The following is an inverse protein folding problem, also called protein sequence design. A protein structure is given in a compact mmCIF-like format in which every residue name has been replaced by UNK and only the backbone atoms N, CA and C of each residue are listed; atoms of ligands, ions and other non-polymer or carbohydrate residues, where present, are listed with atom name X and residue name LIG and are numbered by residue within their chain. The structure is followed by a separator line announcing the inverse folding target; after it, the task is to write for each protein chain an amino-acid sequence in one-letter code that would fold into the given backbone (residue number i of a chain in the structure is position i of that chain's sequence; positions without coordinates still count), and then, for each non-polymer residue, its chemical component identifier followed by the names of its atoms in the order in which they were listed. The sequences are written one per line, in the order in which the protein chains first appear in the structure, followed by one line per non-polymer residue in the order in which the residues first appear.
data_IF_071087426415
#
_entry.id   IF_071087426415
#
_cell.length_a   1.000
_cell.length_b   1.000
_cell.length_c   1.000
_cell.angle_alpha   90.00
_cell.angle_beta   90.00
_cell.angle_gamma   90.00
#
_symmetry.space_group_name_H-M   'P 1'
#
loop_
_entity.id
_entity.type
_entity.pdbx_description
1 polymer ?
#
# COMPACT_ATOMS: atom_id res chain seq x y z
N UNK A 1 -16.86 -20.87 20.53
CA UNK A 1 -17.79 -19.58 19.79
C UNK A 1 -16.95 -18.31 20.16
N UNK A 2 -15.70 -18.39 19.20
CA UNK A 2 -15.30 -16.86 18.58
C UNK A 2 -15.87 -16.35 17.80
N UNK A 3 -16.33 -15.27 17.79
CA UNK A 3 -16.88 -14.20 16.89
C UNK A 3 -15.73 -13.73 16.26
N UNK A 4 -16.23 -14.42 14.73
CA UNK A 4 -15.36 -13.70 13.77
C UNK A 4 -15.82 -12.07 13.39
N UNK A 5 -14.57 -11.33 14.11
CA UNK A 5 -15.23 -10.34 14.32
C UNK A 5 -14.89 -9.26 12.78
N UNK A 6 -16.30 -8.72 11.76
CA UNK A 6 -16.00 -8.59 11.03
C UNK A 6 -14.90 -7.61 10.99
N UNK A 7 -14.29 -7.41 9.12
CA UNK A 7 -13.63 -6.73 8.39
C UNK A 7 -14.09 -5.00 8.53
N UNK A 8 -14.18 -4.24 9.04
CA UNK A 8 -14.69 -3.08 9.12
C UNK A 8 -14.47 -2.72 7.47
N UNK A 9 -15.98 -3.00 6.87
CA UNK A 9 -16.24 -2.75 5.63
C UNK A 9 -17.49 -3.65 5.22
N UNK A 10 -17.65 -3.94 3.97
CA UNK A 10 -18.68 -4.32 3.70
C UNK A 10 -18.15 -5.58 2.30
N UNK A 11 -19.18 -6.70 2.73
CA UNK A 11 -19.11 -7.39 1.21
C UNK A 11 -20.12 -7.64 0.47
N UNK A 12 -20.19 -7.30 -0.51
CA UNK A 12 -20.93 -7.09 -1.85
C UNK A 12 -20.71 -8.43 -2.55
N UNK A 13 -22.18 -9.20 -2.82
CA UNK A 13 -22.37 -10.16 -4.19
C UNK A 13 -23.45 -10.15 -4.15
N UNK A 14 -23.46 -11.60 -5.68
CA UNK A 14 -24.83 -11.99 -6.22
C UNK A 14 -24.32 -13.43 -5.41
N UNK A 15 -25.78 -14.36 -5.07
CA UNK A 15 -25.67 -15.26 -4.48
C UNK A 15 -26.59 -16.18 -5.59
N UNK A 16 -26.03 -17.85 -6.15
CA UNK A 16 -26.87 -18.33 -6.53
C UNK A 16 -27.17 -19.89 -6.13
N UNK A 17 -28.50 -20.19 -5.64
CA UNK A 17 -28.46 -21.59 -5.10
C UNK A 17 -27.42 -21.98 -3.64
N UNK A 18 -27.50 -20.49 -3.18
CA UNK A 18 -26.34 -20.58 -1.58
C UNK A 18 -25.01 -19.85 -2.24
N UNK A 19 -24.92 -20.22 -3.44
CA UNK A 19 -23.38 -19.94 -3.46
C UNK A 19 -23.06 -18.62 -3.86
N UNK A 20 -21.81 -17.72 -3.68
CA UNK A 20 -21.26 -16.66 -4.52
C UNK A 20 -20.85 -16.55 -5.38
N UNK A 21 -21.51 -15.79 -6.52
CA UNK A 21 -21.30 -16.17 -7.80
C UNK A 21 -20.13 -14.90 -8.49
N UNK A 22 -20.38 -13.49 -7.93
CA UNK A 22 -19.70 -12.50 -7.93
C UNK A 22 -19.87 -11.44 -6.59
N UNK A 23 -18.05 -11.01 -6.53
CA UNK A 23 -18.50 -10.62 -5.31
C UNK A 23 -17.27 -9.88 -5.38
N UNK A 24 -17.23 -8.57 -4.31
CA UNK A 24 -15.89 -7.61 -4.21
C UNK A 24 -16.40 -6.98 -2.60
N UNK A 25 -15.02 -6.66 -2.09
CA UNK A 25 -15.11 -6.41 -0.57
C UNK A 25 -14.64 -4.55 -0.96
N UNK A 26 -15.33 -4.22 0.32
CA UNK A 26 -15.62 -2.91 0.49
C UNK A 26 -14.54 -2.61 1.96
N UNK A 27 -13.72 -1.55 1.25
CA UNK A 27 -12.47 -1.94 3.06
C UNK A 27 -12.86 -0.51 3.29
N UNK A 28 -13.15 -0.43 4.58
CA UNK A 28 -13.50 1.36 5.18
C UNK A 28 -12.03 1.35 5.63
N UNK A 29 -11.66 2.44 4.76
CA UNK A 29 -10.26 3.18 5.13
C UNK A 29 -10.46 5.40 5.57
N UNK A 30 -9.66 5.46 6.39
CA UNK A 30 -9.22 6.81 6.12
C UNK A 30 -8.02 7.47 5.59
N UNK A 31 -8.23 8.59 4.88
CA UNK A 31 -7.48 8.49 3.89
C UNK A 31 -7.24 9.95 3.88
N UNK A 32 -5.94 10.55 3.60
CA UNK A 32 -5.61 12.31 3.61
C UNK A 32 -5.96 12.67 1.99
N UNK A 33 -6.34 13.87 2.07
CA UNK A 33 -6.32 14.70 0.66
C UNK A 33 -6.26 15.79 0.75
N UNK A 34 -4.69 16.47 0.33
CA UNK A 34 -4.83 17.91 1.08
C UNK A 34 -4.65 17.49 2.59
N UNK A 35 -5.48 19.22 2.58
CA UNK A 35 -5.01 19.24 4.26
C UNK A 35 -6.76 18.35 5.35
N UNK A 36 -7.37 17.49 4.74
CA UNK A 36 -8.47 17.10 4.96
C UNK A 36 -7.78 15.89 4.89
N UNK A 37 -9.22 14.49 5.78
CA UNK A 37 -9.21 13.69 6.31
C UNK A 37 -10.61 12.95 5.13
N UNK A 38 -10.45 11.86 4.42
CA UNK A 38 -12.03 11.43 4.00
C UNK A 38 -11.79 10.19 4.17
N UNK A 39 -13.69 9.68 4.28
CA UNK A 39 -13.91 8.29 4.35
C UNK A 39 -13.64 7.55 2.57
N UNK A 40 -13.29 6.74 3.00
CA UNK A 40 -12.57 5.73 1.15
C UNK A 40 -12.90 4.41 1.56
N UNK A 41 -14.04 4.15 0.33
CA UNK A 41 -14.17 2.81 0.55
C UNK A 41 -13.37 2.23 -0.63
N UNK A 42 -12.29 1.26 -0.26
CA UNK A 42 -11.13 0.67 -1.12
C UNK A 42 -12.04 -0.19 -1.44
N UNK A 43 -12.04 -0.47 -2.62
CA UNK A 43 -12.59 -1.94 -3.41
C UNK A 43 -11.61 -3.03 -3.52
N UNK A 44 -11.87 -3.94 -2.67
CA UNK A 44 -10.66 -5.18 -2.89
C UNK A 44 -11.45 -6.68 -3.28
N UNK A 45 -11.02 -7.72 -3.91
CA UNK A 45 -11.37 -8.99 -4.06
C UNK A 45 -12.41 -9.08 -5.16
N UNK A 46 -12.46 -7.98 -6.03
CA UNK A 46 -13.19 -8.15 -7.30
C UNK A 46 -13.50 -9.26 -8.16
N UNK A 47 -14.35 -10.02 -7.91
CA UNK A 47 -13.97 -11.89 -8.88
C UNK A 47 -15.47 -12.18 -9.15
N UNK A 48 -15.68 -12.86 -10.70
CA UNK A 48 -16.67 -13.47 -10.80
C UNK A 48 -16.10 -14.84 -11.24
N UNK A 49 -17.01 -16.00 -10.86
CA UNK A 49 -15.96 -17.25 -10.97
C UNK A 49 -16.80 -17.57 -12.60
N UNK A 50 -15.78 -18.37 -12.94
CA UNK A 50 -15.14 -18.19 -14.28
C UNK A 50 -16.39 -19.01 -15.12
N UNK A 51 -17.42 -19.18 -15.04
CA UNK A 51 -18.74 -20.18 -15.48
C UNK A 51 -19.87 -18.70 -15.88
N UNK A 52 -19.65 -17.98 -15.01
CA UNK A 52 -20.39 -16.61 -15.04
C UNK A 52 -19.85 -15.41 -15.30
N UNK A 53 -18.38 -15.58 -16.05
CA UNK A 53 -18.19 -14.63 -16.47
C UNK A 53 -18.74 -13.58 -17.92
N UNK A 54 -18.71 -12.20 -18.16
CA UNK A 54 -19.16 -11.96 -19.60
C UNK A 54 -20.31 -12.01 -19.53
N UNK A 55 -21.26 -12.35 -18.54
CA UNK A 55 -22.70 -11.79 -18.05
C UNK A 55 -23.30 -10.55 -17.41
N UNK A 56 -22.15 -9.79 -17.53
CA UNK A 56 -22.64 -8.00 -16.53
C UNK A 56 -22.21 -7.95 -15.16
N UNK A 57 -21.90 -9.51 -14.26
CA UNK A 57 -22.69 -10.10 -12.76
C UNK A 57 -21.63 -8.81 -12.43
N UNK A 58 -19.88 -8.53 -12.56
CA UNK A 58 -19.08 -7.73 -11.69
C UNK A 58 -19.44 -6.60 -11.85
N UNK A 59 -20.04 -5.96 -12.93
CA UNK A 59 -20.59 -4.63 -13.02
C UNK A 59 -22.23 -4.24 -12.50
N UNK A 60 -22.94 -5.36 -12.14
CA UNK A 60 -23.80 -5.63 -10.71
C UNK A 60 -23.58 -5.08 -9.69
N UNK A 61 -22.62 -5.73 -9.64
CA UNK A 61 -21.70 -5.94 -8.16
C UNK A 61 -21.45 -4.51 -7.89
N UNK A 62 -20.49 -3.96 -8.66
CA UNK A 62 -19.85 -2.74 -8.92
C UNK A 62 -20.95 -1.70 -8.49
N UNK A 63 -21.79 -1.38 -9.34
CA UNK A 63 -22.92 -0.31 -8.94
C UNK A 63 -23.54 -0.74 -8.25
N UNK A 64 -24.10 -1.30 -7.27
CA UNK A 64 -24.36 -1.79 -6.15
C UNK A 64 -24.12 -1.26 -4.61
N UNK A 65 -22.42 -1.56 -4.94
CA UNK A 65 -21.18 -1.45 -4.39
C UNK A 65 -21.12 0.61 -3.70
N UNK A 66 -20.91 0.75 -5.29
CA UNK A 66 -20.79 2.43 -5.23
C UNK A 66 -22.08 3.23 -4.62
N UNK A 67 -23.45 2.48 -4.99
CA UNK A 67 -24.77 2.91 -4.08
C UNK A 67 -24.41 3.11 -3.23
N UNK A 68 -24.42 1.31 -2.45
CA UNK A 68 -23.87 1.13 -0.83
C UNK A 68 -22.42 2.36 -0.32
N UNK A 69 -21.78 2.69 -0.69
CA UNK A 69 -21.14 3.51 -0.84
C UNK A 69 -21.31 5.01 -0.41
N UNK A 70 -22.34 5.59 -1.60
CA UNK A 70 -22.82 6.94 -1.07
C UNK A 70 -23.93 6.46 -0.38
N UNK A 71 -24.70 5.66 -0.28
CA UNK A 71 -25.44 5.69 1.25
C UNK A 71 -24.96 5.72 2.44
N UNK A 72 -23.63 4.61 2.76
CA UNK A 72 -22.91 5.12 3.82
C UNK A 72 -22.12 6.27 4.11
N UNK A 73 -22.24 6.97 3.23
CA UNK A 73 -21.14 8.28 3.58
C UNK A 73 -20.21 8.46 3.02
N UNK A 74 -19.23 7.39 2.15
CA UNK A 74 -18.33 7.29 1.88
C UNK A 74 -18.14 8.55 0.48
N UNK A 75 -16.69 9.39 0.80
CA UNK A 75 -16.82 10.32 0.03
C UNK A 75 -15.64 9.72 -1.12
N UNK A 76 -14.74 8.93 -1.20
CA UNK A 76 -14.32 8.36 -2.55
C UNK A 76 -14.51 7.27 -2.64
N UNK A 77 -14.62 6.41 -3.59
CA UNK A 77 -13.92 5.01 -3.93
C UNK A 77 -12.52 4.93 -4.35
N UNK A 78 -11.66 3.94 -3.97
CA UNK A 78 -10.71 4.01 -4.53
C UNK A 78 -9.88 2.13 -4.84
N UNK A 79 -9.06 1.54 -5.75
CA UNK A 79 -9.25 1.03 -6.03
C UNK A 79 -7.56 0.48 -7.00
N UNK A 80 -7.23 -0.83 -6.99
CA UNK A 80 -6.17 -1.20 -7.74
C UNK A 80 -6.70 -2.15 -8.55
N UNK A 81 -6.93 -1.34 -10.08
CA UNK A 81 -7.70 -2.34 -10.93
C UNK A 81 -6.68 -2.88 -11.91
N UNK A 82 -7.81 -3.01 -13.09
CA UNK A 82 -6.76 -3.92 -14.43
C UNK A 82 -7.40 -2.82 -15.12
N UNK A 83 -6.51 -2.36 -16.29
CA UNK A 83 -7.02 -1.74 -17.53
C UNK A 83 -7.97 -1.73 -18.16
N UNK A 84 -8.97 -0.85 -18.64
CA UNK A 84 -9.69 -0.66 -19.21
C UNK A 84 -11.02 -1.11 -18.91
N UNK A 85 -11.47 -1.56 -17.27
CA UNK A 85 -12.53 -1.98 -17.53
C UNK A 85 -13.47 -1.15 -15.97
N UNK A 86 -12.98 -0.11 -15.23
CA UNK A 86 -13.04 0.56 -14.67
C UNK A 86 -13.70 1.85 -14.85
N UNK A 87 -13.43 2.27 -16.10
CA UNK A 87 -13.32 3.93 -16.67
C UNK A 87 -14.72 3.71 -16.82
N UNK A 88 -15.48 3.12 -17.10
CA UNK A 88 -17.08 2.82 -17.31
C UNK A 88 -18.19 3.38 -16.48
N UNK A 89 -17.26 3.04 -15.16
CA UNK A 89 -18.36 3.41 -13.64
C UNK A 89 -17.49 4.99 -13.15
N UNK A 90 -16.68 5.42 -13.95
CA UNK A 90 -16.41 6.74 -13.58
C UNK A 90 -14.92 7.05 -12.86
N UNK A 91 -13.82 5.56 -12.51
CA UNK A 91 -12.87 5.97 -12.33
C UNK A 91 -11.77 6.50 -12.97
N UNK A 92 -10.64 7.01 -12.40
CA UNK A 92 -9.87 7.44 -13.53
C UNK A 92 -8.32 6.88 -12.15
N UNK A 93 -7.26 6.95 -12.97
CA UNK A 93 -6.01 6.74 -12.73
C UNK A 93 -5.70 8.16 -11.65
N UNK A 94 -5.27 7.75 -10.56
CA UNK A 94 -5.01 8.96 -9.49
C UNK A 94 -3.74 9.19 -8.77
N UNK A 95 -3.11 7.84 -8.51
CA UNK A 95 -2.12 7.57 -7.85
C UNK A 95 -1.06 7.32 -8.29
N UNK A 96 0.60 7.65 -9.19
CA UNK A 96 1.35 7.36 -9.76
C UNK A 96 2.05 5.94 -8.32
N UNK A 97 2.47 4.65 -9.40
CA UNK A 97 3.06 4.15 -8.54
C UNK A 97 4.57 4.53 -8.72
N UNK A 98 5.89 4.72 -7.91
CA UNK A 98 7.06 4.84 -7.89
C UNK A 98 7.78 3.95 -7.64
N UNK A 99 9.38 3.79 -7.91
CA UNK A 99 9.65 2.65 -7.87
C UNK A 99 11.58 3.05 -7.61
N UNK A 100 12.27 3.20 -7.01
CA UNK A 100 13.56 3.16 -6.45
C UNK A 100 14.16 1.90 -6.97
N UNK A 101 15.86 1.98 -7.48
CA UNK A 101 16.45 0.80 -7.65
C UNK A 101 17.80 1.23 -6.67
N UNK A 102 18.60 0.59 -5.99
CA UNK A 102 19.93 0.78 -5.29
C UNK A 102 20.44 -0.33 -5.73
N UNK A 103 21.90 -0.41 -6.16
CA UNK A 103 22.74 -1.61 -5.87
C UNK A 103 23.10 -1.35 -4.29
N UNK A 104 23.30 -3.32 -3.82
CA UNK A 104 23.20 -3.58 -2.75
C UNK A 104 24.44 -2.71 -2.55
N UNK A 105 25.37 -2.93 -2.85
CA UNK A 105 26.91 -2.37 -2.81
C UNK A 105 26.85 -0.80 -2.58
N UNK A 106 25.98 -0.12 -3.27
CA UNK A 106 25.63 1.25 -2.92
C UNK A 106 24.87 1.63 -1.41
N UNK A 107 24.07 0.81 -1.70
CA UNK A 107 23.19 0.78 0.03
C UNK A 107 24.47 0.62 1.05
N UNK A 108 25.63 -0.53 1.08
CA UNK A 108 26.34 -1.25 1.93
C UNK A 108 27.44 0.13 2.60
N UNK A 109 27.47 1.00 1.37
CA UNK A 109 28.10 2.31 1.62
C UNK A 109 27.90 3.73 2.77
N UNK A 110 26.35 3.57 2.89
CA UNK A 110 25.65 4.27 3.79
C UNK A 110 25.89 3.99 5.60
N UNK A 111 26.11 5.06 5.99
CA UNK A 111 26.63 5.35 7.68
C UNK A 111 25.50 4.33 8.50
N UNK A 112 26.15 3.17 9.06
CA UNK A 112 25.25 3.19 10.49
C UNK A 112 24.80 3.22 11.62
N UNK A 113 24.20 4.16 11.80
CA UNK A 113 24.05 5.04 13.01
C UNK A 113 22.95 4.40 14.06
N UNK A 114 22.08 3.60 13.78
CA UNK A 114 21.14 3.16 14.16
C UNK A 114 21.14 1.42 14.35
N UNK A 115 20.77 0.69 15.34
CA UNK A 115 20.87 -0.63 15.69
C UNK A 115 19.55 -1.08 14.91
N UNK A 116 19.13 -2.09 14.16
CA UNK A 116 18.00 -3.01 13.98
C UNK A 116 17.99 -4.07 14.83
N UNK A 117 16.42 -3.87 15.18
CA UNK A 117 15.87 -5.51 15.14
C UNK A 117 14.22 -5.65 14.85
N UNK A 118 14.08 -6.86 14.92
CA UNK A 118 12.64 -7.41 14.75
C UNK A 118 11.91 -6.59 15.31
N UNK A 119 10.60 -6.40 14.69
CA UNK A 119 9.76 -5.89 15.31
C UNK A 119 9.22 -6.55 16.25
N UNK A 120 8.44 -6.12 17.47
CA UNK A 120 7.35 -6.64 18.49
C UNK A 120 6.13 -5.48 18.77
N UNK A 121 5.43 -6.43 19.06
CA UNK A 121 3.78 -6.14 19.18
C UNK A 121 3.75 -4.17 20.45
N UNK A 122 4.45 -4.42 20.98
CA UNK A 122 5.52 -3.14 21.69
C UNK A 122 5.36 -2.09 21.09
N UNK A 123 5.89 -2.36 19.66
CA UNK A 123 6.29 -1.13 19.00
C UNK A 123 5.46 -0.40 18.15
N UNK A 124 4.34 -1.04 18.10
CA UNK A 124 2.93 -0.61 17.24
C UNK A 124 2.79 0.64 17.13
N UNK A 125 2.75 1.30 18.51
CA UNK A 125 2.33 2.75 18.47
C UNK A 125 3.16 3.67 18.16
N UNK A 126 4.76 3.09 18.25
CA UNK A 126 5.99 4.19 17.62
C UNK A 126 6.07 4.33 16.02
N UNK A 127 5.58 2.90 15.64
CA UNK A 127 5.49 2.89 13.91
C UNK A 127 4.11 3.97 13.33
N UNK A 128 2.80 4.05 14.04
CA UNK A 128 1.55 4.57 13.82
C UNK A 128 2.28 5.87 13.87
N UNK A 129 2.66 6.17 14.87
CA UNK A 129 2.91 7.51 15.20
C UNK A 129 4.44 8.14 13.77
N UNK A 130 5.57 7.43 13.83
CA UNK A 130 6.18 7.71 12.73
C UNK A 130 5.41 7.84 11.01
N UNK A 131 4.55 6.73 11.08
CA UNK A 131 4.16 6.89 9.48
C UNK A 131 3.11 7.70 9.81
N UNK A 132 2.32 8.31 10.54
CA UNK A 132 0.87 9.36 10.84
C UNK A 132 2.05 10.86 10.68
N UNK A 133 3.21 10.43 11.08
CA UNK A 133 4.32 11.86 10.94
C UNK A 133 4.41 12.10 9.22
N UNK A 134 5.23 11.13 8.83
CA UNK A 134 5.96 11.23 7.75
C UNK A 134 5.05 11.44 6.64
N UNK A 135 3.63 11.02 6.64
CA UNK A 135 2.28 11.13 5.79
C UNK A 135 1.46 12.49 6.05
N UNK A 136 1.82 13.07 6.90
CA UNK A 136 0.71 14.18 7.39
C UNK A 136 0.06 15.22 6.20
N UNK A 137 1.43 15.47 4.99
CA UNK A 137 1.44 16.16 4.09
C UNK A 137 0.84 15.97 2.97
N UNK A 138 0.87 14.62 2.89
CA UNK A 138 0.63 13.16 1.72
C UNK A 138 -0.98 13.24 1.81
N UNK A 139 -1.55 13.75 0.44
CA UNK A 139 -2.53 13.01 -0.53
C UNK A 139 -2.32 11.22 -0.64
N UNK A 140 -3.26 10.94 -0.43
CA UNK A 140 -3.33 10.00 -0.77
C UNK A 140 -3.00 8.49 0.51
N UNK A 141 -2.50 9.31 1.29
CA UNK A 141 -1.78 8.66 2.57
C UNK A 141 -3.24 8.01 3.32
N UNK A 142 -3.28 6.65 3.86
CA UNK A 142 -4.11 5.90 4.68
C UNK A 142 -3.79 6.23 6.37
N UNK A 143 -4.84 7.03 7.05
CA UNK A 143 -4.54 7.39 8.61
C UNK A 143 -4.14 5.83 9.02
N UNK A 144 -3.67 5.73 9.91
CA UNK A 144 -3.34 4.37 10.80
C UNK A 144 -3.63 4.77 12.12
N UNK A 145 -5.14 4.47 12.31
CA UNK A 145 -5.69 4.76 13.92
C UNK A 145 -4.88 4.09 14.92
N UNK A 146 -4.41 3.94 16.13
CA UNK A 146 -3.89 3.26 16.90
C UNK A 146 -4.82 2.55 17.55
N UNK A 147 -6.02 2.73 17.42
CA UNK A 147 -7.01 2.00 18.17
C UNK A 147 -7.50 1.02 17.36
N UNK A 148 -7.56 0.70 15.78
CA UNK A 148 -8.30 -0.01 14.75
C UNK A 148 -7.22 -0.52 14.02
N UNK A 149 -5.87 -0.35 13.85
CA UNK A 149 -5.00 -0.76 13.36
C UNK A 149 -3.74 -1.51 13.83
N UNK A 150 -3.88 -3.38 13.22
CA UNK A 150 -3.82 -4.47 13.88
C UNK A 150 -2.04 -4.36 13.18
N UNK A 151 -1.61 -3.94 12.31
CA UNK A 151 0.13 -4.03 11.90
C UNK A 151 -0.81 -4.28 10.62
N UNK A 152 1.09 -4.77 10.29
CA UNK A 152 1.31 -4.87 8.60
C UNK A 152 1.72 -6.57 8.65
N UNK A 153 0.60 -6.82 7.69
CA UNK A 153 0.71 -8.26 7.10
C UNK A 153 1.36 -8.43 5.69
N UNK A 154 0.96 -7.69 4.90
CA UNK A 154 1.49 -8.07 3.89
C UNK A 154 2.30 -6.69 2.97
N UNK A 155 3.56 -7.56 2.72
CA UNK A 155 4.58 -7.11 2.06
C UNK A 155 4.56 -5.91 0.87
N UNK A 156 4.84 -6.42 -0.34
CA UNK A 156 5.23 -4.85 -1.59
C UNK A 156 3.85 -5.38 -2.70
N UNK A 157 2.81 -6.75 -2.07
CA UNK A 157 1.83 -7.31 -2.88
C UNK A 157 0.93 -7.80 -2.28
N UNK A 158 0.04 -8.42 -2.80
CA UNK A 158 -1.26 -9.18 -2.15
C UNK A 158 -0.64 -10.90 -2.65
N UNK A 159 -1.09 -11.16 -1.50
CA UNK A 159 -0.07 -12.39 -1.39
C UNK A 159 1.74 -13.07 -1.13
N UNK A 160 1.98 -11.46 -0.65
CA UNK A 160 3.38 -11.48 -0.36
C UNK A 160 3.59 -11.15 1.41
N UNK A 161 3.87 -12.29 2.19
CA UNK A 161 4.11 -11.97 3.60
C UNK A 161 5.10 -10.82 3.77
N UNK A 162 4.85 -9.94 4.86
CA UNK A 162 5.87 -8.96 5.54
C UNK A 162 6.67 -9.43 6.21
N UNK A 163 8.46 -9.04 6.06
CA UNK A 163 8.84 -9.05 7.07
C UNK A 163 9.11 -7.61 7.41
N UNK A 164 9.37 -7.65 9.27
CA UNK A 164 9.40 -5.75 9.97
C UNK A 164 10.81 -5.77 10.89
N UNK A 165 11.00 -4.80 10.01
CA UNK A 165 12.40 -4.52 11.36
C UNK A 165 12.43 -2.89 11.89
N UNK A 166 13.08 -2.46 12.87
CA UNK A 166 12.79 -1.30 13.36
C UNK A 166 13.89 -0.85 13.51
N UNK A 167 14.45 0.25 13.59
CA UNK A 167 15.90 0.86 13.64
C UNK A 167 15.60 1.38 15.23
N UNK A 168 16.62 1.15 15.86
CA UNK A 168 16.52 1.80 17.50
C UNK A 168 17.64 2.72 17.69
N UNK A 169 17.65 3.85 18.58
CA UNK A 169 18.51 4.74 19.21
C UNK A 169 19.60 3.17 20.85
N UNK A 170 20.02 4.11 21.10
CA UNK A 170 21.18 3.83 22.13
C UNK A 170 20.33 2.70 23.50
N UNK A 171 18.81 4.19 23.52
CA UNK A 171 18.10 3.84 24.87
C UNK A 171 16.88 2.72 24.10
N UNK A 172 17.22 1.46 22.99
CA UNK A 172 15.69 0.73 22.42
C UNK A 172 14.53 1.49 21.94
N UNK A 173 14.71 2.85 21.94
CA UNK A 173 13.97 4.10 21.26
C UNK A 173 13.50 3.57 19.77
N UNK A 174 12.59 3.71 19.05
CA UNK A 174 12.33 3.61 18.03
C UNK A 174 12.40 4.51 17.25
N UNK A 175 13.25 5.14 16.35
CA UNK A 175 13.69 6.31 15.39
C UNK A 175 13.29 5.69 14.19
N UNK A 176 13.32 4.90 13.51
CA UNK A 176 12.53 4.59 11.99
C UNK A 176 11.82 2.73 12.22
N UNK A 177 11.48 2.12 10.55
CA UNK A 177 10.90 0.98 10.93
C UNK A 177 11.35 0.93 9.15
N UNK A 178 11.37 -0.55 8.72
CA UNK A 178 11.42 -1.43 7.35
C UNK A 178 10.36 -1.98 7.52
N UNK A 179 9.22 -2.28 6.52
CA UNK A 179 8.69 -3.45 6.15
C UNK A 179 9.54 -4.08 4.66
N UNK A 180 9.36 -5.55 4.32
CA UNK A 180 9.96 -6.04 2.95
C UNK A 180 9.54 -7.04 2.96
N UNK A 181 9.36 -7.49 2.06
CA UNK A 181 8.96 -9.10 1.20
C UNK A 181 9.52 -9.91 1.96
N UNK A 182 8.94 -10.94 2.89
CA UNK A 182 9.28 -11.95 3.30
C UNK A 182 9.93 -13.29 2.17
N UNK A 183 10.76 -13.06 1.37
CA UNK A 183 10.61 -14.08 0.50
C UNK A 183 12.04 -14.43 -0.11
N UNK A 184 13.19 -15.40 0.56
CA UNK A 184 13.92 -15.78 -0.22
C UNK A 184 14.90 -15.29 -1.00
N UNK A 185 16.05 -14.60 -0.76
CA UNK A 185 16.97 -13.67 -2.07
C UNK A 185 15.99 -12.48 -2.54
N UNK A 186 15.15 -12.28 -1.81
CA UNK A 186 14.48 -10.88 -2.58
C UNK A 186 14.77 -9.68 -1.70
N UNK A 187 15.53 -9.01 -1.98
CA UNK A 187 15.99 -7.50 -1.28
C UNK A 187 14.71 -6.47 -1.79
N UNK A 188 13.58 -6.12 -1.24
CA UNK A 188 12.23 -5.18 -1.59
C UNK A 188 11.83 -4.56 -0.15
N UNK A 189 11.91 -3.45 -0.31
CA UNK A 189 11.07 -2.75 1.02
C UNK A 189 10.12 -2.15 0.22
N UNK A 190 9.41 -2.45 1.17
CA UNK A 190 7.39 -2.38 0.55
C UNK A 190 7.05 -0.66 1.37
N UNK A 191 7.78 -0.41 2.22
CA UNK A 191 7.90 0.72 3.54
C UNK A 191 8.65 1.11 4.30
N UNK A 192 9.71 2.49 3.83
CA UNK A 192 10.07 2.45 5.23
C UNK A 192 9.66 3.82 5.72
N UNK A 193 9.84 3.74 6.97
CA UNK A 193 9.31 5.19 7.54
C UNK A 193 10.28 5.24 8.94
N UNK A 194 10.84 6.92 9.26
CA UNK A 194 11.38 6.90 10.33
C UNK A 194 11.55 8.40 10.33
N UNK A 195 12.48 9.27 11.33
CA UNK A 195 12.28 10.53 11.54
C UNK A 195 13.57 11.45 10.66
N UNK A 196 12.52 12.18 9.45
CA UNK A 196 13.97 12.53 8.60
C UNK A 196 14.51 14.08 9.73
N UNK A 197 15.87 13.90 9.67
CA UNK A 197 16.35 15.23 10.14
C UNK A 197 16.31 15.97 8.59
N UNK A 198 15.49 17.08 8.79
CA UNK A 198 14.83 18.14 8.15
C UNK A 198 14.97 18.28 6.28
N UNK A 199 15.54 17.30 5.65
CA UNK A 199 15.61 17.61 4.04
C UNK A 199 15.82 16.20 3.83
N UNK A 200 15.20 15.10 3.85
CA UNK A 200 15.30 14.07 3.06
C UNK A 200 13.42 14.14 2.44
N UNK A 201 13.34 13.80 1.08
CA UNK A 201 12.35 13.93 0.02
C UNK A 201 11.76 12.81 0.60
N UNK A 202 10.21 13.21 1.29
CA UNK A 202 9.46 12.10 2.10
C UNK A 202 9.08 11.02 0.62
N UNK A 203 9.02 9.63 1.38
CA UNK A 203 8.76 8.59 0.58
C UNK A 203 7.48 8.50 0.55
N UNK A 204 7.14 8.12 -0.10
CA UNK A 204 5.37 7.86 -0.48
C UNK A 204 3.83 6.87 0.28
N UNK A 205 3.00 7.07 0.65
CA UNK A 205 1.96 6.79 1.53
C UNK A 205 1.84 5.10 1.09
N UNK A 206 1.94 4.47 1.84
CA UNK A 206 1.08 2.82 1.96
C UNK A 206 -0.69 3.09 2.33
N UNK A 207 -1.03 2.19 1.26
CA UNK A 207 -2.25 1.91 0.65
C UNK A 207 -1.92 0.28 0.96
N UNK A 208 -3.62 -0.09 1.68
CA UNK A 208 -3.62 -2.30 2.13
C UNK A 208 -3.48 -2.91 0.68
N UNK A 209 -2.84 -2.22 -0.60
CA UNK A 209 -3.23 -2.96 -1.73
C UNK A 209 -2.00 -2.40 -2.52
N UNK A 210 -1.48 -1.58 -2.37
CA UNK A 210 -0.68 -0.70 -3.34
C UNK A 210 0.84 -1.11 -3.31
N UNK A 211 1.20 -0.91 -4.86
CA UNK A 211 2.38 -2.24 -5.17
C UNK A 211 3.42 -0.55 -4.52
N UNK A 212 4.74 -0.56 -4.17
CA UNK A 212 5.90 0.24 -3.95
C UNK A 212 7.46 -1.18 -4.00
N UNK A 213 7.90 -1.06 -5.16
CA UNK A 213 8.93 -1.61 -5.04
C UNK A 213 10.07 -0.62 -5.15
N UNK A 214 10.78 -1.16 -3.50
CA UNK A 214 12.69 -0.82 -3.67
C UNK A 214 13.25 -2.24 -4.24
N UNK A 215 13.08 -2.54 -5.29
CA UNK A 215 13.65 -4.20 -5.72
C UNK A 215 15.19 -4.05 -5.66
N UNK A 216 16.13 -4.70 -4.93
CA UNK A 216 17.29 -4.58 -5.56
C UNK A 216 17.74 -6.15 -6.33
N UNK A 217 18.20 -6.35 -7.01
CA UNK A 217 18.54 -7.63 -7.78
C UNK A 217 19.45 -7.99 -7.97
N UNK A 218 20.00 -9.12 -7.07
CA UNK A 218 21.13 -10.06 -7.59
C UNK A 218 20.68 -11.88 -7.36
N UNK A 219 20.85 -12.34 -7.77
CA UNK A 219 20.76 -13.98 -8.28
C UNK A 219 22.39 -14.49 -7.81
N UNK A 220 21.94 -15.29 -6.42
CA UNK A 220 23.28 -15.78 -5.92
C UNK A 220 22.68 -16.12 -4.36
N UNK A 221 22.47 -17.84 -4.27
CA UNK A 221 22.66 -18.54 -3.21
C UNK A 221 22.92 -17.96 -2.01
N UNK A 222 21.97 -16.85 -1.06
CA UNK A 222 22.18 -17.00 0.76
C UNK A 222 21.37 -15.57 0.90
N UNK A 223 20.30 -15.47 1.50
CA UNK A 223 19.55 -14.64 1.63
C UNK A 223 19.58 -14.96 3.84
N UNK A 224 20.79 -14.68 4.66
CA UNK A 224 20.30 -14.87 5.57
C UNK A 224 20.54 -13.96 6.50
N UNK A 225 19.14 -13.15 6.66
CA UNK A 225 19.04 -11.90 7.71
C UNK A 225 19.54 -10.79 7.05
N UNK A 226 18.62 -10.00 6.66
CA UNK A 226 18.73 -8.31 6.08
C UNK A 226 19.92 -7.90 7.28
N UNK A 227 21.01 -7.91 6.95
CA UNK A 227 21.98 -7.35 7.76
C UNK A 227 21.79 -5.90 7.60
N UNK A 228 21.98 -4.58 8.30
CA UNK A 228 21.86 -3.28 8.37
C UNK A 228 21.25 -2.62 7.25
N UNK A 229 20.24 -2.19 6.55
CA UNK A 229 20.22 -1.13 5.57
C UNK A 229 20.48 0.10 6.50
N UNK A 230 21.48 0.59 5.85
CA UNK A 230 21.85 1.86 6.63
C UNK A 230 20.76 3.02 6.39
N UNK A 231 20.56 3.94 7.47
CA UNK A 231 19.55 4.94 7.12
C UNK A 231 19.82 6.14 6.34
N UNK A 232 18.79 6.41 5.40
CA UNK A 232 18.73 7.53 4.18
C UNK A 232 19.18 8.51 5.34
N UNK A 233 20.05 8.95 5.14
CA UNK A 233 20.68 10.27 6.59
C UNK A 233 21.84 10.62 6.15
N UNK A 234 22.24 11.59 4.77
CA UNK A 234 22.90 12.32 3.99
C UNK A 234 22.36 12.73 2.70
N UNK A 235 23.05 14.26 2.58
CA UNK A 235 22.79 14.83 1.22
C UNK A 235 23.24 13.89 -0.26
N UNK A 236 22.03 14.16 -0.79
CA UNK A 236 21.89 13.98 -2.26
C UNK A 236 21.64 14.81 -3.14
N UNK A 237 22.39 15.49 -3.79
CA UNK A 237 21.86 16.26 -4.93
C UNK A 237 22.10 15.16 -6.25
N UNK A 238 21.31 14.88 -6.35
CA UNK A 238 20.72 13.99 -7.78
C UNK A 238 20.96 14.88 -8.83
N UNK A 239 21.73 15.14 -9.43
CA UNK A 239 21.57 15.97 -10.85
C UNK A 239 21.02 15.08 -11.84
N UNK A 240 19.47 15.54 -11.78
CA UNK A 240 18.36 15.14 -12.91
C UNK A 240 19.10 15.15 -14.49
N UNK A 241 19.21 14.29 -14.82
CA UNK A 241 19.15 13.89 -16.61
C UNK A 241 18.18 12.73 -16.97
N UNK A 242 16.57 13.03 -17.29
CA UNK A 242 16.01 12.60 -18.26
C UNK A 242 16.49 11.83 -19.22
N UNK A 243 16.81 10.38 -18.77
CA UNK A 243 16.94 9.39 -20.34
C UNK A 243 15.69 8.64 -20.44
N UNK A 244 15.24 9.50 -21.63
CA UNK A 244 13.91 8.90 -22.33
C UNK A 244 14.63 8.11 -23.35
N UNK A 245 14.42 6.42 -22.51
CA UNK A 245 14.59 5.43 -24.01
C UNK A 245 13.49 4.14 -22.93
N UNK A 246 12.45 4.30 -23.58
CA UNK A 246 11.89 3.06 -23.85
C UNK A 246 12.16 1.87 -24.27
N UNK A 247 11.54 0.93 -23.93
CA UNK A 247 12.24 -0.69 -24.51
C UNK A 247 10.92 -1.19 -24.07
N UNK A 248 10.82 -1.81 -25.22
CA UNK A 248 9.67 -2.48 -25.20
C UNK A 248 9.93 -3.93 -24.59
N UNK A 249 8.57 -4.54 -23.79
CA UNK A 249 8.59 -5.83 -23.49
C UNK A 249 7.14 -6.70 -22.94
N UNK A 250 6.74 -7.37 -23.49
CA UNK A 250 5.12 -7.67 -23.21
C UNK A 250 4.85 -8.47 -21.66
N UNK A 251 5.90 -8.25 -20.79
CA UNK A 251 5.16 -8.66 -19.45
C UNK A 251 5.93 -7.92 -18.16
N UNK A 252 4.93 -7.00 -17.73
CA UNK A 252 4.70 -5.93 -17.13
C UNK A 252 3.53 -5.65 -16.82
N UNK A 253 2.68 -6.25 -15.99
CA UNK A 253 1.26 -5.88 -15.79
C UNK A 253 1.57 -4.80 -14.82
N UNK A 254 1.66 -3.81 -14.95
CA UNK A 254 1.23 -2.52 -14.34
C UNK A 254 -0.70 -2.60 -13.41
N UNK A 255 -0.47 -2.98 -12.39
CA UNK A 255 -1.86 -1.93 -11.77
C UNK A 255 -1.37 -0.82 -11.57
N UNK A 256 -2.56 -0.14 -11.91
CA UNK A 256 -2.94 1.25 -11.87
C UNK A 256 -3.63 1.47 -10.54
N UNK A 257 -3.51 2.39 -9.87
CA UNK A 257 -4.22 3.16 -8.33
C UNK A 257 -5.34 3.74 -9.34
N UNK A 258 -6.72 3.56 -9.22
CA UNK A 258 -7.24 4.46 -9.91
C UNK A 258 -8.46 4.68 -8.99
N UNK A 259 -9.34 6.03 -8.90
CA UNK A 259 -10.64 6.78 -7.87
C UNK A 259 -11.26 7.28 -8.70
N UNK A 260 -12.48 6.79 -8.09
CA UNK A 260 -13.74 7.60 -8.72
C UNK A 260 -14.12 8.55 -7.79
N UNK A 261 -14.65 9.93 -8.60
CA UNK A 261 -15.05 10.98 -7.52
C UNK A 261 -16.98 10.91 -8.00
N UNK A 262 -17.70 10.89 -7.29
CA UNK A 262 -19.50 11.59 -7.60
C UNK A 262 -19.34 12.34 -7.12
N UNK A 263 -19.73 13.61 -7.52
CA UNK A 263 -19.43 14.90 -7.42
C UNK A 263 -20.95 15.15 -6.39
N UNK A 264 -20.96 15.62 -5.46
CA UNK A 264 -22.72 15.71 -4.92
C UNK A 264 -22.89 17.27 -5.38
N UNK A 265 -23.65 17.28 -6.44
CA UNK A 265 -24.60 18.20 -6.68
C UNK A 265 -25.25 18.42 -5.57
N UNK A 266 -25.23 19.29 -4.26
CA UNK A 266 -26.09 19.34 -3.38
C UNK A 266 -27.50 20.74 -3.93
N UNK A 267 -28.33 20.05 -4.40
CA UNK A 267 -29.78 21.54 -4.46
C UNK A 267 -29.54 22.44 -3.43
#
# INVERSE_FOLDING_TARGET
MAGEESVRGWKVELVREGRSISRLWIVDVQMRIGVGVVKVGGIAGVGTDRQYRNQGLASRVLEASLALMLREGYEVSMLFGIPDFYHRFGFATCIPEHNLRLDTRDAERAAKQLRLRLYRKADRAAIIRLYNRQNEGRTGAVVRDPKTWKGIEKGSGFGVDAGVQVAVNAADQVQGYVVYDAVPGRCRAAEVGGRAHRSSTPCCGCWPGGRWNCGARKSLSACPRITPLPTIAGHWVARWTPSTRAMPGPWAGSSTCSAAWKRYSGT
#
